data_IF_185288256243
#
_entry.id   IF_185288256243
#
_cell.length_a   1.000
_cell.length_b   1.000
_cell.length_c   1.000
_cell.angle_alpha   90.00
_cell.angle_beta   90.00
_cell.angle_gamma   90.00
#
_symmetry.space_group_name_H-M   'P 1'
#
loop_
_entity.id
_entity.type
_entity.pdbx_description
1 polymer ?
#
# COMPACT_ATOMS: atom_id res chain seq x y z
N UNK A 1 -16.47 -25.99 -9.73
CA UNK A 1 -16.46 -24.83 -8.96
C UNK A 1 -16.74 -23.32 -9.92
N UNK A 2 -17.42 -22.51 -10.37
CA UNK A 2 -17.08 -21.20 -10.71
C UNK A 2 -16.85 -20.24 -10.02
N UNK A 3 -15.21 -19.80 -9.68
CA UNK A 3 -14.88 -19.27 -8.25
C UNK A 3 -15.38 -17.84 -9.39
N UNK A 4 -16.13 -16.83 -8.31
CA UNK A 4 -16.73 -15.60 -8.66
C UNK A 4 -16.08 -14.59 -9.13
N UNK A 5 -16.26 -14.08 -9.92
CA UNK A 5 -15.00 -12.97 -10.52
C UNK A 5 -15.08 -11.97 -9.54
N UNK A 6 -16.33 -11.60 -8.95
CA UNK A 6 -16.47 -10.81 -7.97
C UNK A 6 -15.62 -10.42 -6.46
N UNK A 7 -14.76 -11.95 -6.24
CA UNK A 7 -14.34 -12.17 -5.07
C UNK A 7 -12.99 -11.57 -5.47
N UNK A 8 -12.59 -11.63 -6.87
CA UNK A 8 -11.07 -11.00 -7.34
C UNK A 8 -11.03 -9.89 -7.15
N UNK A 9 -12.35 -9.47 -7.66
CA UNK A 9 -12.66 -7.91 -7.91
C UNK A 9 -12.76 -7.19 -6.68
N UNK A 10 -13.17 -7.64 -5.69
CA UNK A 10 -13.19 -7.15 -4.13
C UNK A 10 -11.83 -7.08 -3.42
N UNK A 11 -11.17 -8.56 -3.51
CA UNK A 11 -9.89 -8.74 -3.33
C UNK A 11 -8.78 -7.20 -3.91
N UNK A 12 -8.79 -7.81 -5.63
CA UNK A 12 -7.91 -6.12 -6.04
C UNK A 12 -8.49 -4.25 -5.87
N UNK A 13 -9.91 -4.50 -5.29
CA UNK A 13 -10.39 -2.75 -4.43
C UNK A 13 -9.56 -2.85 -3.33
N UNK A 14 -9.42 -3.93 -2.54
CA UNK A 14 -8.57 -4.08 -0.99
C UNK A 14 -7.56 -3.37 -1.29
N UNK A 15 -6.92 -4.23 -1.85
CA UNK A 15 -5.77 -4.11 -2.35
C UNK A 15 -5.36 -2.37 -2.83
N UNK A 16 -5.85 -2.30 -3.74
CA UNK A 16 -5.80 -0.74 -4.32
C UNK A 16 -6.17 0.27 -3.49
N UNK A 17 -7.10 0.16 -2.41
CA UNK A 17 -7.72 1.10 -1.24
C UNK A 17 -6.40 1.39 -0.52
N UNK A 18 -6.14 0.13 -0.05
CA UNK A 18 -4.88 -0.21 1.01
C UNK A 18 -3.38 0.65 0.48
N UNK A 19 -3.36 0.69 -0.82
CA UNK A 19 -2.08 1.33 -1.11
C UNK A 19 -2.57 2.50 -1.41
N UNK A 20 -3.68 3.48 -1.81
CA UNK A 20 -4.30 4.61 -1.91
C UNK A 20 -3.74 5.73 -0.74
N UNK A 21 -4.82 5.12 0.20
CA UNK A 21 -4.52 5.56 1.59
C UNK A 21 -3.01 4.97 2.22
N UNK A 22 -2.37 4.18 2.10
CA UNK A 22 -1.29 4.27 2.48
C UNK A 22 -0.03 5.54 2.31
N UNK A 23 -0.23 5.40 0.83
CA UNK A 23 0.47 6.58 0.38
C UNK A 23 0.21 8.02 0.67
N UNK A 24 -1.04 8.13 0.89
CA UNK A 24 -1.73 9.53 1.23
C UNK A 24 -1.26 9.40 2.77
N UNK A 25 -1.04 8.54 3.41
CA UNK A 25 -0.63 8.96 5.60
C UNK A 25 0.96 8.97 5.20
N UNK A 26 1.56 8.50 4.33
CA UNK A 26 2.94 8.04 4.18
C UNK A 26 3.52 9.85 3.81
N UNK A 27 2.57 10.54 3.23
CA UNK A 27 2.88 11.91 2.72
C UNK A 27 2.31 12.77 3.71
N UNK A 28 1.04 12.79 4.53
CA UNK A 28 0.68 13.19 4.96
C UNK A 28 1.35 12.95 6.67
N UNK A 29 1.46 11.99 7.42
CA UNK A 29 2.02 11.98 8.63
C UNK A 29 2.93 11.00 9.05
N UNK A 30 4.37 10.88 8.04
CA UNK A 30 5.15 10.51 7.50
C UNK A 30 5.24 9.35 8.16
N UNK A 31 6.00 8.32 7.62
CA UNK A 31 6.12 6.86 7.84
C UNK A 31 6.74 6.33 9.05
N UNK A 32 5.47 6.55 10.01
CA UNK A 32 5.84 6.34 11.23
C UNK A 32 5.89 4.37 11.64
N UNK A 33 6.94 3.96 12.71
CA UNK A 33 6.49 2.31 12.86
C UNK A 33 5.19 1.88 12.94
N UNK A 34 4.29 2.47 13.49
CA UNK A 34 3.22 1.99 13.75
C UNK A 34 2.44 2.20 12.59
N UNK A 35 2.47 2.79 11.69
CA UNK A 35 1.68 3.03 10.62
C UNK A 35 2.57 1.69 9.62
N UNK A 36 3.48 1.09 9.35
CA UNK A 36 4.14 0.28 8.86
C UNK A 36 3.38 -1.24 9.53
N UNK A 37 3.32 -1.18 10.86
CA UNK A 37 2.94 -2.28 11.36
C UNK A 37 1.42 -2.69 11.41
N UNK A 38 0.52 -1.03 10.92
CA UNK A 38 -0.92 -1.61 10.26
C UNK A 38 -1.04 -1.75 9.17
N UNK A 39 0.16 -1.37 8.31
CA UNK A 39 -0.17 -1.63 6.98
C UNK A 39 0.39 -2.93 6.73
N UNK A 40 1.14 -4.27 7.35
CA UNK A 40 1.63 -5.43 7.80
C UNK A 40 0.13 -5.91 8.12
N UNK A 41 -0.47 -5.37 9.41
CA UNK A 41 -1.80 -6.24 9.56
C UNK A 41 -3.06 -6.52 8.16
N UNK A 42 -3.15 -4.86 8.31
CA UNK A 42 -3.78 -4.99 6.78
C UNK A 42 -3.99 -5.84 5.53
N UNK A 43 -2.85 -6.17 5.24
CA UNK A 43 -2.17 -7.08 4.12
C UNK A 43 -2.24 -8.65 4.63
N UNK A 44 -1.65 -8.90 6.17
CA UNK A 44 -2.36 -10.33 6.94
C UNK A 44 -3.91 -10.51 7.28
N UNK A 45 -4.74 -9.37 6.97
CA UNK A 45 -6.21 -9.51 6.99
C UNK A 45 -6.29 -9.25 5.71
N UNK A 46 -6.09 -9.40 4.61
CA UNK A 46 -6.28 -9.13 3.15
C UNK A 46 -5.96 -10.81 2.38
N UNK A 47 -4.79 -11.12 2.85
CA UNK A 47 -4.52 -12.51 2.68
C UNK A 47 -5.52 -13.38 3.69
N UNK A 48 -5.86 -13.45 4.72
CA UNK A 48 -6.70 -14.45 5.90
C UNK A 48 -8.18 -14.18 4.48
N UNK A 49 -8.33 -13.31 4.23
CA UNK A 49 -10.17 -13.10 3.72
C UNK A 49 -9.69 -14.03 2.48
N UNK A 50 -8.86 -13.65 1.36
CA UNK A 50 -8.74 -14.20 0.41
C UNK A 50 -8.05 -15.27 0.02
N UNK A 51 -7.60 -15.77 0.85
CA UNK A 51 -7.02 -16.66 0.85
C UNK A 51 -6.71 -18.16 -0.18
N UNK A 52 -7.97 -18.30 -0.56
CA UNK A 52 -8.51 -19.24 -1.35
C UNK A 52 -8.29 -18.99 -3.00
N UNK A 53 -7.81 -17.55 -3.04
CA UNK A 53 -8.44 -16.84 -4.80
C UNK A 53 -7.01 -16.53 -4.72
N UNK A 54 -5.80 -16.04 -4.02
CA UNK A 54 -4.64 -15.49 -3.78
C UNK A 54 -3.98 -16.17 -4.24
N UNK A 55 -2.78 -15.92 -5.08
CA UNK A 55 -1.55 -16.68 -5.16
C UNK A 55 -0.78 -16.17 -3.80
N UNK A 56 -0.20 -16.94 -3.55
CA UNK A 56 0.58 -16.70 -2.02
C UNK A 56 1.97 -15.90 -2.21
N UNK A 57 2.75 -16.35 -3.74
CA UNK A 57 4.17 -15.97 -3.93
C UNK A 57 3.78 -14.73 -4.64
N UNK A 58 3.08 -14.16 -4.98
CA UNK A 58 2.50 -12.67 -6.02
C UNK A 58 1.62 -12.16 -4.96
N UNK A 59 1.12 -12.06 -3.88
CA UNK A 59 0.51 -11.57 -3.03
C UNK A 59 1.80 -10.91 -1.65
N UNK A 60 2.78 -12.13 -1.45
CA UNK A 60 3.69 -11.50 -0.52
C UNK A 60 4.42 -10.28 -1.36
N UNK A 61 5.13 -10.96 -2.80
CA UNK A 61 6.10 -9.92 -3.31
C UNK A 61 5.01 -8.00 -3.18
N UNK A 62 4.12 -8.62 -3.62
CA UNK A 62 3.14 -7.11 -3.88
C UNK A 62 3.11 -6.61 -2.22
N UNK A 63 3.01 -7.01 -1.25
CA UNK A 63 2.59 -6.20 -0.15
C UNK A 63 4.09 -6.25 0.54
N UNK A 64 5.28 -6.86 0.31
CA UNK A 64 6.48 -6.28 0.76
C UNK A 64 7.12 -5.46 0.06
N UNK A 65 6.84 -5.06 -1.07
CA UNK A 65 7.38 -3.91 -1.95
C UNK A 65 6.38 -3.22 -1.52
N UNK A 66 5.21 -3.23 -1.64
CA UNK A 66 4.20 -1.83 -1.11
C UNK A 66 5.21 -1.47 0.07
N UNK A 67 4.87 -2.24 1.26
CA UNK A 67 5.80 -1.68 3.01
C UNK A 67 6.93 -0.63 2.51
N UNK A 68 7.89 -1.80 1.73
CA UNK A 68 9.12 -1.65 1.12
C UNK A 68 8.98 0.36 0.84
N UNK A 69 8.41 0.68 -0.45
CA UNK A 69 8.06 1.78 -0.88
C UNK A 69 7.37 2.85 0.24
N UNK A 70 6.33 2.42 0.87
CA UNK A 70 5.80 3.10 2.19
C UNK A 70 7.28 3.52 3.24
N UNK A 71 8.21 2.71 3.67
CA UNK A 71 9.21 3.21 4.24
C UNK A 71 10.24 4.29 3.31
N UNK A 72 10.22 3.81 2.34
CA UNK A 72 11.24 5.29 1.59
C UNK A 72 10.91 6.45 1.36
N UNK A 73 9.61 6.21 1.10
CA UNK A 73 9.04 7.09 0.30
C UNK A 73 8.40 8.04 1.76
N UNK A 74 8.25 7.56 2.83
CA UNK A 74 8.02 8.56 4.31
C UNK A 74 9.21 8.77 5.02
N UNK A 75 10.31 8.01 4.83
CA UNK A 75 11.69 8.43 5.19
C UNK A 75 11.77 9.96 4.42
N UNK A 76 11.96 9.65 3.29
CA UNK A 76 12.34 10.73 2.07
C UNK A 76 10.68 12.14 2.02
N UNK A 77 9.78 11.80 2.64
CA UNK A 77 8.85 12.00 2.23
C UNK A 77 9.04 14.29 2.24
N UNK A 78 9.89 14.60 3.19
CA UNK A 78 10.19 15.70 3.01
C UNK A 78 10.78 16.29 1.82
N UNK A 79 12.08 15.50 1.25
CA UNK A 79 12.27 15.57 -0.20
C UNK A 79 11.77 15.78 -1.61
N UNK A 80 10.77 14.83 -1.00
CA UNK A 80 10.19 14.87 -2.56
C UNK A 80 8.43 16.06 -1.94
N UNK A 81 8.58 16.27 -1.07
CA UNK A 81 7.37 17.29 -0.58
C UNK A 81 8.22 18.60 -1.19
N UNK A 82 9.38 18.87 -0.94
CA UNK A 82 10.52 19.69 -1.16
C UNK A 82 10.73 19.94 -2.79
N UNK A 83 10.66 18.73 -3.63
CA UNK A 83 10.90 18.94 -5.08
C UNK A 83 9.35 19.15 -5.58
N UNK A 84 8.42 18.56 -5.01
CA UNK A 84 7.13 19.23 -5.94
C UNK A 84 6.98 20.28 -5.43
N UNK A 85 6.88 21.06 -4.04
CA UNK A 85 7.04 22.79 -3.90
C UNK A 85 8.38 23.71 -5.11
N UNK A 86 9.46 23.15 -4.47
CA UNK A 86 9.79 24.06 -5.96
C UNK A 86 9.40 23.83 -7.63
N UNK A 87 8.70 22.38 -7.78
CA UNK A 87 8.38 22.30 -8.93
C UNK A 87 7.18 23.26 -9.20
N UNK A 88 6.39 23.65 -7.77
CA UNK A 88 5.12 24.52 -8.24
C UNK A 88 5.42 25.83 -8.52
N UNK A 89 6.81 26.26 -7.88
CA UNK A 89 7.39 27.59 -7.72
C UNK A 89 7.99 27.83 -8.81
N UNK A 90 8.24 27.11 -10.03
CA UNK A 90 8.88 27.08 -11.16
C UNK A 90 8.35 27.37 -12.77
N UNK A 91 6.78 26.84 -12.49
CA UNK A 91 5.86 27.14 -13.22
C UNK A 91 4.68 28.68 -12.85
#
# INVERSE_FOLDING_TARGET
MQRSGWEKFACWSFVSLTIYISFYLTFTHYAGEAFLLSLLVTHLGIFTAFRRVLDRTYYIILTFSHIAICYVVGKNSLEILSAIDGWKQGF
#
